data_IF_508995505704
#
_entry.id   IF_508995505704
#
_cell.length_a   1.000
_cell.length_b   1.000
_cell.length_c   1.000
_cell.angle_alpha   90.00
_cell.angle_beta   90.00
_cell.angle_gamma   90.00
#
_symmetry.space_group_name_H-M   'P 1'
#
loop_
_entity.id
_entity.type
_entity.pdbx_description
1 polymer ?
#
# COMPACT_ATOMS: atom_id res chain seq x y z
N UNK A 1 6.29 8.16 10.09
CA UNK A 1 6.69 6.80 8.83
C UNK A 1 5.93 6.25 8.93
N UNK A 2 5.29 5.84 7.77
CA UNK A 2 4.42 5.13 7.79
C UNK A 2 4.90 3.57 7.74
N UNK A 3 5.80 3.13 6.73
CA UNK A 3 6.35 1.96 6.84
C UNK A 3 7.83 1.71 5.74
N UNK A 4 8.36 0.90 6.19
CA UNK A 4 9.56 0.50 5.47
C UNK A 4 9.47 -0.70 4.49
N UNK A 5 9.84 -0.91 3.08
CA UNK A 5 10.10 -2.16 2.46
C UNK A 5 11.11 -2.21 1.89
N UNK A 6 12.30 -3.29 2.49
CA UNK A 6 13.24 -3.44 1.63
C UNK A 6 13.40 -4.30 0.29
N UNK A 7 14.01 -3.50 -0.52
CA UNK A 7 14.64 -4.47 -1.48
C UNK A 7 15.80 -4.63 -1.95
N UNK A 8 16.10 -5.79 -3.03
CA UNK A 8 17.20 -6.08 -3.41
C UNK A 8 18.50 -5.24 -3.99
N UNK A 9 19.69 -5.05 -3.17
CA UNK A 9 20.18 -3.65 -3.63
C UNK A 9 21.41 -4.26 -4.62
N UNK A 10 21.80 -3.64 -5.54
CA UNK A 10 23.04 -3.79 -6.17
C UNK A 10 24.14 -4.45 -6.10
N UNK A 11 24.21 -3.70 -4.69
CA UNK A 11 25.95 -3.92 -4.31
C UNK A 11 25.71 -5.35 -3.16
N UNK A 12 24.38 -6.08 -3.37
CA UNK A 12 24.31 -6.94 -2.16
C UNK A 12 23.62 -6.99 -0.88
N UNK A 13 23.86 -5.85 -0.75
CA UNK A 13 22.86 -5.49 0.31
C UNK A 13 21.57 -5.06 0.12
N UNK A 14 20.29 -5.32 0.92
CA UNK A 14 19.18 -5.04 0.97
C UNK A 14 19.21 -3.71 1.41
N UNK A 15 18.27 -2.85 0.46
CA UNK A 15 17.69 -0.99 0.71
C UNK A 15 16.71 -0.92 1.10
N UNK A 16 16.63 -0.58 2.43
CA UNK A 16 15.00 0.18 3.08
C UNK A 16 14.35 1.38 2.03
N UNK A 17 13.64 1.37 1.66
CA UNK A 17 12.52 2.82 1.17
C UNK A 17 11.28 2.88 2.32
N UNK A 18 11.86 4.02 2.96
CA UNK A 18 11.02 4.75 4.00
C UNK A 18 9.69 5.32 3.38
N UNK A 19 8.62 5.40 3.87
CA UNK A 19 7.59 6.22 3.17
C UNK A 19 7.14 6.58 4.27
N UNK A 20 6.48 7.95 4.02
CA UNK A 20 5.92 9.14 5.25
C UNK A 20 4.31 8.77 4.86
N UNK A 21 3.97 9.15 6.24
CA UNK A 21 2.05 8.86 6.32
C UNK A 21 1.19 9.91 5.18
N UNK A 22 2.33 10.96 5.18
CA UNK A 22 1.45 11.95 3.95
C UNK A 22 1.45 11.36 2.81
N UNK A 23 2.62 10.12 2.06
CA UNK A 23 2.57 9.44 0.82
C UNK A 23 1.73 8.78 0.83
N UNK A 24 1.81 7.80 1.82
CA UNK A 24 0.76 6.69 2.25
C UNK A 24 -0.65 7.22 1.93
N UNK A 25 -1.47 8.44 2.39
CA UNK A 25 -2.71 8.74 2.85
C UNK A 25 -2.83 9.26 1.11
N UNK A 26 -2.00 9.71 0.28
CA UNK A 26 -2.17 10.62 -1.21
C UNK A 26 -2.31 9.33 -1.76
N UNK A 27 -1.59 8.18 -1.91
CA UNK A 27 -1.59 7.09 -2.32
C UNK A 27 -3.27 6.33 -2.11
N UNK A 28 -3.14 6.15 -0.51
CA UNK A 28 -4.28 5.28 -0.62
C UNK A 28 -5.49 6.49 -1.42
N UNK A 29 -5.87 7.93 -1.18
CA UNK A 29 -6.46 8.73 -1.82
C UNK A 29 -6.85 8.24 -3.32
N UNK A 30 -5.84 8.21 -4.09
CA UNK A 30 -5.47 8.40 -5.08
C UNK A 30 -5.82 6.95 -5.98
N UNK A 31 -5.79 5.66 -5.25
CA UNK A 31 -6.07 4.46 -5.71
C UNK A 31 -7.51 4.37 -5.14
N UNK A 32 -7.74 4.69 -4.10
CA UNK A 32 -9.68 4.49 -4.61
C UNK A 32 -10.39 5.39 -5.05
N UNK A 33 -10.06 6.69 -5.51
CA UNK A 33 -10.48 7.18 -6.77
C UNK A 33 -10.84 6.58 -7.85
N UNK A 34 -8.72 6.23 -8.28
CA UNK A 34 -8.87 5.48 -9.38
C UNK A 34 -9.92 4.32 -9.85
N UNK A 35 -9.72 3.77 -8.48
CA UNK A 35 -10.74 1.99 -8.95
C UNK A 35 -12.27 2.67 -8.86
N UNK A 36 -12.55 3.98 -8.36
CA UNK A 36 -13.98 3.79 -7.83
C UNK A 36 -14.48 2.83 -6.97
N UNK A 37 -13.45 3.11 -5.88
CA UNK A 37 -13.40 1.76 -4.91
C UNK A 37 -14.79 2.44 -3.64
N UNK A 38 -15.89 1.81 -3.33
CA UNK A 38 -17.08 2.12 -2.85
C UNK A 38 -17.44 1.20 -1.43
N UNK A 39 -17.63 1.74 -0.19
CA UNK A 39 -18.72 1.17 0.48
C UNK A 39 -19.17 -0.50 0.07
N UNK A 40 -18.61 -1.74 0.88
CA UNK A 40 -18.96 -2.54 0.25
C UNK A 40 -18.74 -3.79 -0.58
N UNK A 41 -17.30 -3.17 -1.41
CA UNK A 41 -16.40 -3.78 -2.42
C UNK A 41 -15.28 -4.33 -0.94
N UNK A 42 -14.88 -5.59 -2.25
CA UNK A 42 -14.34 -6.34 -1.64
C UNK A 42 -12.62 -6.61 -2.92
N UNK A 43 -11.77 -5.84 -1.75
CA UNK A 43 -10.09 -6.35 -2.58
C UNK A 43 -9.60 -7.37 -2.12
N UNK A 44 -9.27 -8.76 -3.05
CA UNK A 44 -8.15 -9.41 -2.75
C UNK A 44 -6.86 -8.88 -2.24
N UNK A 45 -6.36 -9.17 -0.74
CA UNK A 45 -5.36 -8.99 -0.11
C UNK A 45 -4.86 -10.61 -0.09
N UNK A 46 -3.56 -10.64 -1.22
CA UNK A 46 -2.77 -11.61 -1.64
C UNK A 46 -1.55 -11.36 -1.43
N UNK A 47 -0.71 -10.38 -2.02
CA UNK A 47 0.19 -9.40 -1.87
C UNK A 47 1.31 -9.65 -0.13
N UNK A 48 2.35 -10.19 0.17
CA UNK A 48 2.87 -9.87 0.91
C UNK A 48 3.14 -8.79 1.59
N UNK A 49 2.89 -8.83 3.08
CA UNK A 49 3.28 -7.59 3.79
C UNK A 49 4.57 -7.10 3.53
N UNK A 50 5.81 -7.89 2.96
CA UNK A 50 7.07 -6.85 2.58
C UNK A 50 6.90 -6.79 1.22
N UNK A 51 5.96 -6.47 0.19
CA UNK A 51 5.70 -6.07 -1.21
C UNK A 51 4.78 -4.86 -0.63
N UNK A 52 5.33 -4.03 -2.05
CA UNK A 52 4.49 -2.72 -2.02
C UNK A 52 2.77 -3.39 -1.90
N UNK A 53 2.43 -3.83 -3.28
CA UNK A 53 1.47 -4.28 -3.52
C UNK A 53 0.40 -4.66 -2.38
N UNK A 54 0.94 -5.14 -1.25
CA UNK A 54 0.10 -5.14 0.39
C UNK A 54 -0.27 -3.54 0.31
N UNK A 55 0.20 -2.57 0.24
CA UNK A 55 -0.12 -1.44 0.95
C UNK A 55 -1.34 -0.79 -0.42
N UNK A 56 -1.20 -1.37 -1.35
CA UNK A 56 -2.37 -1.02 -2.06
C UNK A 56 -4.16 -1.62 -2.01
N UNK A 57 -3.14 -3.13 -1.67
CA UNK A 57 -4.76 -3.67 -0.99
C UNK A 57 -4.85 -3.98 0.04
N UNK A 58 -4.37 -3.15 1.41
CA UNK A 58 -4.48 -3.20 2.33
C UNK A 58 -5.33 -1.79 2.80
N UNK A 59 -4.92 -0.95 2.36
CA UNK A 59 -4.95 0.40 3.01
C UNK A 59 -6.59 1.18 2.52
N UNK A 60 -6.55 1.15 1.12
CA UNK A 60 -7.54 1.90 0.14
C UNK A 60 -9.12 1.55 0.88
N UNK A 61 -9.37 -0.38 1.01
CA UNK A 61 -10.37 -0.95 1.10
C UNK A 61 -10.67 -0.11 2.89
N UNK A 62 -10.09 -0.39 3.57
CA UNK A 62 -9.91 0.01 5.76
C UNK A 62 -10.19 1.51 5.49
N UNK A 63 -9.94 2.43 4.44
CA UNK A 63 -10.19 3.92 4.25
C UNK A 63 -11.20 4.51 3.39
N UNK A 64 -12.22 3.13 3.09
CA UNK A 64 -13.37 3.59 2.10
C UNK A 64 -15.12 2.68 2.85
N UNK A 65 -13.99 1.70 3.91
CA UNK A 65 -15.81 1.15 4.14
C UNK A 65 -15.59 -0.13 3.85
N UNK A 66 -14.93 -0.57 2.61
CA UNK A 66 -14.91 -1.70 1.82
C UNK A 66 -14.09 -2.66 2.69
N UNK A 67 -13.60 -3.92 2.42
CA UNK A 67 -13.24 -5.20 2.92
C UNK A 67 -12.11 -5.82 1.79
#
# INVERSE_FOLDING_TARGET
>A
MAYVIYTSGSTGRPKGVAISHGALAEFVTLGANYSDLREGDRVLQFATQSFDGFVEQFYPPLCRGAA
#
